data_IF_268142773169
#
_entry.id   IF_268142773169
#
_cell.length_a   1.000
_cell.length_b   1.000
_cell.length_c   1.000
_cell.angle_alpha   90.00
_cell.angle_beta   90.00
_cell.angle_gamma   90.00
#
_symmetry.space_group_name_H-M   'P 1'
#
loop_
_entity.id
_entity.type
_entity.pdbx_description
1 polymer ?
#
# COMPACT_ATOMS: atom_id res chain seq x y z
N UNK A 1 21.34 -10.24 -6.49
CA UNK A 1 19.83 -10.95 -6.56
C UNK A 1 19.66 -11.96 -4.92
N UNK A 2 20.78 -12.84 -4.26
CA UNK A 2 20.28 -13.51 -3.18
C UNK A 2 19.83 -12.09 -2.17
N UNK A 3 20.76 -11.03 -2.01
CA UNK A 3 19.82 -10.06 -1.39
C UNK A 3 18.73 -9.14 -1.73
N UNK A 4 18.01 -9.42 -2.17
CA UNK A 4 16.71 -8.83 -2.60
C UNK A 4 15.68 -9.95 -2.34
N UNK A 5 16.21 -11.43 -2.66
CA UNK A 5 14.95 -12.40 -2.11
C UNK A 5 15.24 -12.77 -0.51
N UNK A 6 16.40 -12.60 0.11
CA UNK A 6 16.32 -12.47 1.58
C UNK A 6 15.87 -11.06 2.06
N UNK A 7 15.92 -9.83 1.66
CA UNK A 7 14.95 -8.76 1.90
C UNK A 7 13.65 -9.38 1.67
N UNK A 8 13.02 -9.81 0.70
CA UNK A 8 11.46 -10.24 0.62
C UNK A 8 11.43 -10.91 1.46
N UNK A 9 12.12 -12.11 2.14
CA UNK A 9 11.54 -13.50 2.82
C UNK A 9 11.53 -12.30 4.38
N UNK A 10 12.28 -11.73 4.68
CA UNK A 10 12.46 -10.37 5.81
C UNK A 10 11.34 -9.89 6.02
N UNK A 11 10.96 -9.20 5.11
CA UNK A 11 9.69 -8.46 5.04
C UNK A 11 8.20 -9.18 5.15
N UNK A 12 8.54 -10.60 4.42
CA UNK A 12 7.41 -11.26 4.64
C UNK A 12 6.90 -11.60 5.92
N UNK A 13 8.07 -12.15 7.06
CA UNK A 13 8.40 -12.65 8.45
C UNK A 13 7.42 -11.33 9.01
N UNK A 14 8.03 -10.32 8.93
CA UNK A 14 7.44 -8.77 9.41
C UNK A 14 6.16 -8.93 9.41
N UNK A 15 5.79 -8.97 7.97
CA UNK A 15 4.21 -8.68 7.81
C UNK A 15 3.39 -9.68 8.74
N UNK A 16 3.55 -11.25 8.57
CA UNK A 16 3.06 -12.01 9.21
C UNK A 16 3.29 -12.24 10.95
N UNK A 17 4.43 -11.48 11.73
CA UNK A 17 4.22 -11.39 13.03
C UNK A 17 3.41 -9.82 13.57
N UNK A 18 2.86 -9.07 12.46
CA UNK A 18 2.16 -8.07 12.68
C UNK A 18 1.16 -8.21 12.38
N UNK A 19 0.82 -8.82 11.84
CA UNK A 19 -1.11 -9.26 11.18
C UNK A 19 -1.46 -10.21 12.79
N UNK A 20 -0.59 -11.20 13.67
CA UNK A 20 -1.11 -11.51 14.53
C UNK A 20 -0.94 -10.69 15.79
N UNK A 21 -0.32 -10.05 15.61
CA UNK A 21 0.32 -8.82 16.95
C UNK A 21 -0.41 -7.35 17.13
N UNK A 22 -1.12 -7.38 16.02
CA UNK A 22 -2.12 -6.04 16.12
C UNK A 22 -3.44 -6.58 16.53
N UNK A 23 -4.23 -7.76 16.36
CA UNK A 23 -5.06 -7.90 16.84
C UNK A 23 -4.88 -7.92 18.51
N UNK A 24 -3.62 -8.88 18.81
CA UNK A 24 -3.61 -8.99 20.36
C UNK A 24 -3.96 -7.23 21.21
N UNK A 25 -3.07 -6.38 20.52
CA UNK A 25 -3.22 -4.74 21.20
C UNK A 25 -4.36 -4.14 20.51
N UNK A 26 -5.38 -4.90 20.56
CA UNK A 26 -7.07 -4.29 19.73
C UNK A 26 -6.84 -3.86 18.66
N UNK A 27 -6.01 -3.83 17.74
CA UNK A 27 -6.19 -3.16 16.42
C UNK A 27 -6.45 -3.73 15.06
N UNK A 28 -7.71 -3.99 14.62
CA UNK A 28 -8.43 -4.48 13.65
C UNK A 28 -8.21 -3.79 12.43
N UNK A 29 -8.00 -4.83 11.34
CA UNK A 29 -7.64 -4.31 9.85
C UNK A 29 -8.35 -3.87 9.26
N UNK A 30 -8.81 -2.73 9.03
CA UNK A 30 -9.75 -2.33 7.95
C UNK A 30 -10.12 -2.41 6.46
N UNK A 31 -10.50 -4.00 6.34
CA UNK A 31 -10.65 -4.60 5.13
C UNK A 31 -11.56 -3.36 4.19
N UNK A 32 -12.35 -3.16 4.52
CA UNK A 32 -13.27 -2.43 3.96
C UNK A 32 -12.24 -0.87 3.46
N UNK A 33 -11.80 -0.46 4.25
CA UNK A 33 -11.25 0.88 3.67
C UNK A 33 -9.63 0.28 2.75
N UNK A 34 -8.89 -0.72 3.32
CA UNK A 34 -7.99 -1.48 2.36
C UNK A 34 -8.73 -1.41 0.94
N UNK A 35 -9.79 -2.57 0.65
CA UNK A 35 -10.32 -2.87 -0.89
C UNK A 35 -10.72 -1.28 -1.33
N UNK A 36 -11.74 -0.48 -0.82
CA UNK A 36 -12.10 0.72 -1.34
C UNK A 36 -10.61 1.77 -1.99
N UNK A 37 -9.82 2.13 -0.97
CA UNK A 37 -8.60 2.70 -1.42
C UNK A 37 -7.90 1.88 -2.21
N UNK A 38 -7.34 0.70 -2.44
CA UNK A 38 -7.19 0.04 -3.23
C UNK A 38 -7.69 0.30 -4.64
N UNK A 39 -8.58 0.30 -4.51
CA UNK A 39 -9.56 0.44 -6.12
C UNK A 39 -9.51 2.11 -6.52
N UNK A 40 -9.24 2.71 -6.08
CA UNK A 40 -9.77 4.25 -6.06
C UNK A 40 -8.04 4.71 -6.44
N UNK A 41 -6.96 3.97 -5.77
CA UNK A 41 -5.54 4.00 -5.97
C UNK A 41 -5.09 3.51 -7.34
N UNK A 42 -5.58 2.66 -7.76
CA UNK A 42 -5.15 1.51 -9.08
C UNK A 42 -5.77 2.81 -9.98
N UNK A 43 -6.59 3.02 -9.72
CA UNK A 43 -7.67 4.20 -10.86
C UNK A 43 -6.55 5.55 -11.07
N UNK A 44 -6.17 6.00 -10.20
CA UNK A 44 -5.39 6.84 -9.88
C UNK A 44 -3.89 6.81 -10.48
N UNK A 45 -3.55 5.85 -10.32
CA UNK A 45 -2.16 5.38 -10.69
C UNK A 45 -2.35 4.90 -12.31
N UNK A 46 -3.21 4.35 -12.88
CA UNK A 46 -3.82 4.29 -14.15
C UNK A 46 -3.80 5.75 -15.21
N UNK A 47 -4.79 6.52 -14.63
CA UNK A 47 -4.23 7.96 -15.16
C UNK A 47 -3.44 8.57 -15.09
N UNK A 48 -2.18 8.59 -13.77
CA UNK A 48 -0.97 8.67 -13.83
C UNK A 48 0.07 8.50 -14.68
N UNK A 49 -0.37 7.41 -14.82
CA UNK A 49 0.44 6.35 -15.94
C UNK A 49 0.08 6.75 -17.61
N UNK A 50 -1.03 6.90 -17.74
CA UNK A 50 -1.57 7.45 -18.87
C UNK A 50 -1.06 8.90 -19.43
N UNK A 51 -1.20 9.81 -18.69
CA UNK A 51 -0.81 11.05 -18.61
C UNK A 51 0.57 11.08 -18.18
N UNK A 52 1.73 10.26 -17.79
CA UNK A 52 3.04 9.94 -18.09
C UNK A 52 3.20 9.45 -19.28
N UNK A 53 2.51 8.67 -20.32
CA UNK A 53 2.61 8.32 -21.56
C UNK A 53 2.85 9.78 -22.56
N UNK A 54 1.48 10.27 -22.35
CA UNK A 54 1.47 11.13 -23.32
C UNK A 54 1.99 12.32 -23.04
N UNK A 55 2.18 12.94 -21.40
CA UNK A 55 3.11 14.55 -21.68
C UNK A 55 4.51 14.18 -21.49
N UNK A 56 5.07 12.55 -21.24
CA UNK A 56 6.22 12.17 -21.24
C UNK A 56 6.75 13.00 -19.55
N UNK A 57 7.77 12.53 -18.91
CA UNK A 57 8.40 12.23 -17.51
C UNK A 57 8.43 14.20 -17.22
N UNK A 58 8.61 15.00 -18.07
CA UNK A 58 8.27 16.45 -17.33
C UNK A 58 7.90 17.37 -17.07
N UNK A 59 6.43 16.48 -16.79
CA UNK A 59 5.06 17.41 -15.93
C UNK A 59 4.55 16.28 -15.23
N UNK A 60 4.82 14.86 -14.76
CA UNK A 60 4.52 13.72 -14.47
C UNK A 60 4.57 14.84 -12.55
N UNK A 61 3.20 15.12 -11.70
CA UNK A 61 2.72 15.28 -10.72
C UNK A 61 2.08 13.92 -10.51
N UNK A 62 2.38 12.52 -10.50
CA UNK A 62 1.63 11.65 -9.49
C UNK A 62 2.13 11.41 -8.06
N UNK A 63 0.73 11.85 -7.18
CA UNK A 63 0.88 11.26 -5.92
C UNK A 63 0.71 10.06 -5.75
N UNK A 64 1.25 8.95 -5.22
CA UNK A 64 1.60 8.17 -4.67
C UNK A 64 0.90 7.94 -3.49
N UNK A 65 0.49 9.06 -2.83
CA UNK A 65 -0.17 9.13 -1.19
C UNK A 65 -1.71 8.23 -1.53
N UNK A 66 -2.09 6.96 -1.73
CA UNK A 66 -2.99 6.35 -1.84
C UNK A 66 -4.01 5.77 -1.02
N UNK A 67 -2.93 5.54 0.28
CA UNK A 67 -3.88 4.89 1.35
C UNK A 67 -2.97 5.44 2.83
N UNK A 68 -3.76 6.42 3.62
CA UNK A 68 -3.54 6.32 5.39
C UNK A 68 -4.03 5.15 5.98
N UNK A 69 -2.12 5.06 6.77
CA UNK A 69 -2.48 4.21 7.57
C UNK A 69 -3.00 4.00 8.48
N UNK A 70 -3.06 5.03 8.68
CA UNK A 70 -4.09 5.24 10.04
C UNK A 70 -5.55 4.35 9.75
N UNK A 71 -5.47 4.82 8.55
CA UNK A 71 -6.94 4.33 8.40
C UNK A 71 -7.12 2.82 8.27
N UNK A 72 -5.97 2.02 7.87
CA UNK A 72 -6.20 0.52 7.41
C UNK A 72 -6.31 -0.15 8.85
N UNK A 73 -5.57 0.37 10.01
CA UNK A 73 -5.28 0.18 11.34
C UNK A 73 -6.38 0.75 12.17
N UNK A 74 -7.68 0.59 12.43
CA UNK A 74 -8.39 0.32 13.45
C UNK A 74 -8.21 -0.15 15.08
N UNK A 75 -8.18 1.17 15.79
CA UNK A 75 -8.62 0.66 17.32
C UNK A 75 -9.87 -0.14 17.34
N UNK A 76 -10.16 -1.40 17.95
CA UNK A 76 -11.27 -1.90 18.37
C UNK A 76 -12.05 -0.91 19.91
#
# INVERSE_FOLDING_TARGET
MFHLIKLVVWVAGIAVVAYFALPYFGYELNTNYFNESKEACQERLNQCTKELIEQGTKNAKCDFDCVDPKLIIKKQ
#
